data_IF_861202639639
#
_entry.id   IF_861202639639
#
_cell.length_a   1.000
_cell.length_b   1.000
_cell.length_c   1.000
_cell.angle_alpha   90.00
_cell.angle_beta   90.00
_cell.angle_gamma   90.00
#
_symmetry.space_group_name_H-M   'P 1'
#
loop_
_entity.id
_entity.type
_entity.pdbx_description
1 polymer ?
#
# COMPACT_ATOMS: atom_id res chain seq x y z
N UNK A 1 12.40 -6.55 1.00
CA UNK A 1 10.87 -6.10 1.00
C UNK A 1 10.59 -5.22 0.05
N UNK A 2 11.50 -4.17 -0.73
CA UNK A 2 11.29 -3.48 -1.94
C UNK A 2 10.11 -3.36 -3.56
N UNK A 3 10.41 -4.93 -3.99
CA UNK A 3 10.15 -5.12 -4.77
C UNK A 3 8.71 -5.62 -4.25
N UNK A 4 8.42 -5.86 -2.95
CA UNK A 4 7.28 -5.88 -3.46
C UNK A 4 6.19 -4.77 -2.51
N UNK A 5 6.76 -3.78 -2.59
CA UNK A 5 5.77 -2.63 -1.83
C UNK A 5 5.46 -1.92 -3.30
N UNK A 6 6.37 -2.30 -4.86
CA UNK A 6 6.12 -1.56 -6.18
C UNK A 6 4.84 -2.44 -5.85
N UNK A 7 4.77 -3.88 -6.15
CA UNK A 7 3.70 -4.91 -6.15
C UNK A 7 1.90 -4.76 -5.56
N UNK A 8 2.59 -4.29 -4.63
CA UNK A 8 1.16 -4.07 -3.83
C UNK A 8 0.84 -2.31 -4.50
N UNK A 9 1.58 -1.20 -5.01
CA UNK A 9 1.53 0.01 -5.41
C UNK A 9 0.52 -0.38 -7.04
N UNK A 10 0.95 -1.22 -7.43
CA UNK A 10 0.62 -1.51 -8.93
C UNK A 10 -0.64 -2.31 -8.21
N UNK A 11 -0.85 -3.40 -7.53
CA UNK A 11 -2.01 -3.64 -6.91
C UNK A 11 -3.14 -2.60 -6.39
N UNK A 12 -2.79 -1.48 -5.65
CA UNK A 12 -3.57 -0.66 -5.46
C UNK A 12 -3.92 0.25 -6.49
N UNK A 13 -3.29 0.62 -7.23
CA UNK A 13 -3.84 1.58 -8.63
C UNK A 13 -4.90 0.37 -9.56
N UNK A 14 -4.54 -0.77 -9.44
CA UNK A 14 -5.16 -1.97 -10.47
C UNK A 14 -6.93 -1.92 -9.78
N UNK A 15 -6.55 -2.08 -8.30
CA UNK A 15 -8.22 -1.64 -7.66
C UNK A 15 -8.87 -0.28 -7.88
N UNK A 16 -7.80 0.58 -7.94
CA UNK A 16 -8.83 2.09 -8.21
C UNK A 16 -8.90 2.04 -9.37
N UNK A 17 -8.42 1.37 -10.56
CA UNK A 17 -8.71 1.53 -12.28
C UNK A 17 -10.51 0.89 -12.16
N UNK A 18 -10.42 -0.32 -11.48
CA UNK A 18 -11.56 -1.04 -11.25
C UNK A 18 -12.46 -0.28 -10.73
N UNK A 19 -12.36 0.34 -9.41
CA UNK A 19 -13.56 1.24 -8.94
C UNK A 19 -13.88 2.42 -9.64
N UNK A 20 -13.10 2.97 -10.65
CA UNK A 20 -12.96 4.17 -11.14
C UNK A 20 -14.65 4.69 -12.13
N UNK A 21 -14.70 3.49 -13.01
CA UNK A 21 -16.08 3.68 -13.57
C UNK A 21 -17.18 3.49 -12.49
N UNK A 22 -17.32 2.80 -11.08
CA UNK A 22 -18.16 2.53 -10.43
C UNK A 22 -18.74 3.69 -9.92
N UNK A 23 -17.47 4.22 -9.02
CA UNK A 23 -17.58 5.54 -7.96
C UNK A 23 -18.44 7.03 -8.42
N UNK A 24 -18.55 7.47 -9.64
CA UNK A 24 -19.49 8.10 -10.48
C UNK A 24 -21.43 7.88 -10.23
N UNK A 25 -21.64 6.76 -10.07
CA UNK A 25 -23.08 5.97 -10.31
C UNK A 25 -23.42 5.92 -8.69
N UNK A 26 -22.34 6.48 -7.65
CA UNK A 26 -22.78 6.41 -6.57
C UNK A 26 -24.06 7.59 -5.77
N UNK A 27 -25.08 7.42 -6.10
CA UNK A 27 -26.55 8.10 -6.26
C UNK A 27 -27.03 8.32 -4.74
N UNK A 28 -26.51 7.35 -3.74
CA UNK A 28 -27.34 6.86 -2.66
C UNK A 28 -25.58 7.37 -1.26
N UNK A 29 -26.72 7.97 -0.34
CA UNK A 29 -25.70 8.18 0.89
C UNK A 29 -24.83 7.23 0.96
N UNK A 30 -25.43 5.76 1.55
CA UNK A 30 -24.54 4.67 1.59
C UNK A 30 -23.46 4.18 0.86
N UNK A 31 -23.37 4.52 -0.78
CA UNK A 31 -22.34 4.42 -1.48
C UNK A 31 -21.33 5.57 -1.09
N UNK A 32 -21.70 6.97 -0.97
CA UNK A 32 -20.96 8.67 -1.26
C UNK A 32 -20.01 7.93 0.09
N UNK A 33 -20.70 7.29 1.15
CA UNK A 33 -19.75 6.74 2.37
C UNK A 33 -19.03 5.77 2.38
N UNK A 34 -19.59 5.00 1.53
CA UNK A 34 -18.17 3.71 1.21
C UNK A 34 -17.27 4.13 0.55
N UNK A 35 -17.68 4.68 -0.55
CA UNK A 35 -16.39 5.22 -1.51
C UNK A 35 -15.76 6.40 -0.89
N UNK A 36 -16.08 6.79 0.09
CA UNK A 36 -14.96 8.04 0.82
C UNK A 36 -14.36 7.32 1.63
N UNK A 37 -15.02 6.20 2.58
CA UNK A 37 -14.20 5.11 3.30
C UNK A 37 -13.37 4.18 2.50
N UNK A 38 -13.60 3.74 1.55
CA UNK A 38 -12.49 3.25 0.31
C UNK A 38 -11.65 3.88 -0.33
N UNK A 39 -11.51 5.50 -0.35
CA UNK A 39 -10.53 6.21 -0.89
C UNK A 39 -9.72 6.66 0.12
N UNK A 40 -10.35 6.61 1.61
CA UNK A 40 -9.29 6.82 2.49
C UNK A 40 -8.82 5.67 3.02
N UNK A 41 -8.64 4.50 2.88
CA UNK A 41 -8.34 3.23 3.09
C UNK A 41 -7.15 3.26 1.90
N UNK A 42 -7.66 3.12 0.45
CA UNK A 42 -6.53 3.50 -0.25
C UNK A 42 -5.48 4.58 0.18
N UNK A 43 -5.67 6.00 0.33
CA UNK A 43 -4.47 6.50 0.90
C UNK A 43 -3.56 6.06 1.90
N UNK A 44 -4.29 5.37 2.98
CA UNK A 44 -3.72 4.99 3.82
C UNK A 44 -2.31 3.68 3.45
N UNK A 45 -3.36 2.77 2.52
CA UNK A 45 -2.15 1.81 1.73
C UNK A 45 -0.98 2.00 1.06
N UNK A 46 -1.69 3.00 -0.07
CA UNK A 46 -0.47 3.88 -0.80
C UNK A 46 0.39 4.48 0.06
N UNK A 47 0.30 5.16 1.42
CA UNK A 47 1.10 6.17 1.77
C UNK A 47 1.69 5.23 2.64
N UNK A 48 1.71 3.85 3.56
CA UNK A 48 2.27 3.04 4.41
C UNK A 48 3.37 2.66 2.83
N UNK A 49 2.93 1.96 1.86
CA UNK A 49 3.91 1.69 1.22
C UNK A 49 5.08 2.79 0.11
N UNK A 50 4.50 3.94 0.15
CA UNK A 50 5.57 4.83 0.00
C UNK A 50 6.41 4.66 1.01
N UNK A 51 5.79 4.89 2.15
CA UNK A 51 6.83 5.27 3.48
C UNK A 51 7.60 4.12 3.63
N UNK A 52 7.68 2.76 3.26
CA UNK A 52 8.71 1.70 3.16
C UNK A 52 9.44 1.94 1.79
N UNK A 53 9.33 2.28 0.62
CA UNK A 53 9.62 2.85 -0.20
C UNK A 53 10.88 3.89 0.13
N UNK A 54 10.19 4.65 0.57
CA UNK A 54 11.03 6.16 1.40
C UNK A 54 12.01 5.47 2.44
N UNK A 55 12.27 4.26 2.82
CA UNK A 55 13.03 3.73 4.14
C UNK A 55 13.08 4.38 5.65
N UNK A 56 11.68 5.21 5.55
CA UNK A 56 11.19 5.55 6.75
C UNK A 56 10.85 4.65 7.08
N UNK A 57 10.89 3.25 7.21
CA UNK A 57 10.07 2.61 8.18
C UNK A 57 11.95 1.31 8.03
N UNK A 58 12.64 0.95 9.29
CA UNK A 58 13.56 0.26 9.55
C UNK A 58 12.97 -1.41 8.80
N UNK A 59 14.36 -1.73 8.37
CA UNK A 59 14.36 -3.08 7.73
C UNK A 59 14.40 -4.18 8.54
N UNK A 60 13.19 -4.98 8.48
CA UNK A 60 12.46 -6.50 9.29
C UNK A 60 13.36 -7.07 9.43
N UNK A 61 13.44 -7.44 11.04
CA UNK A 61 14.19 -8.30 12.07
C UNK A 61 14.90 -9.41 10.49
N UNK A 62 14.38 -10.48 10.20
CA UNK A 62 14.25 -11.11 8.99
C UNK A 62 15.47 -10.50 8.09
N UNK A 63 15.67 -9.58 7.68
CA UNK A 63 16.51 -8.97 6.47
C UNK A 63 18.04 -8.27 7.42
N UNK A 64 17.84 -8.68 8.72
CA UNK A 64 19.46 -8.12 9.53
C UNK A 64 20.33 -9.28 9.77
N UNK A 65 19.18 -10.25 10.47
CA UNK A 65 20.22 -11.71 10.71
C UNK A 65 21.12 -12.23 9.71
N UNK A 66 20.73 -12.00 8.31
CA UNK A 66 22.10 -12.19 7.37
C UNK A 66 23.25 -11.41 7.52
N UNK A 67 22.85 -10.41 7.59
CA UNK A 67 23.88 -9.71 7.62
C UNK A 67 25.02 -9.23 8.77
N UNK A 68 24.27 -9.43 9.91
CA UNK A 68 25.57 -9.84 11.30
C UNK A 68 25.86 -11.24 10.89
N UNK A 69 25.70 -12.44 10.67
CA UNK A 69 26.15 -13.65 10.23
C UNK A 69 27.47 -13.26 9.12
N UNK A 70 27.22 -12.18 8.12
CA UNK A 70 28.54 -12.02 7.44
C UNK A 70 29.38 -11.20 8.09
N UNK A 71 29.21 -10.25 8.75
CA UNK A 71 30.27 -9.71 9.92
C UNK A 71 31.08 -10.32 10.81
N UNK A 72 30.32 -11.64 11.17
CA UNK A 72 31.06 -12.51 12.02
C UNK A 72 31.90 -13.50 11.61
N UNK A 73 31.69 -13.57 10.14
CA UNK A 73 33.13 -14.77 9.65
C UNK A 73 34.02 -14.46 8.89
#
# INVERSE_FOLDING_TARGET
>A
MRHYAILRLLLAGFFLYIAWPVMPDAVIQEAVLFWGVWLGFLLLVVGANFATLLQMTDPPVMEQEGAETRERA
#
